data_IF_660994452798
#
_entry.id   IF_660994452798
#
_cell.length_a   1.000
_cell.length_b   1.000
_cell.length_c   1.000
_cell.angle_alpha   90.00
_cell.angle_beta   90.00
_cell.angle_gamma   90.00
#
_symmetry.space_group_name_H-M   'P 1'
#
loop_
_entity.id
_entity.type
_entity.pdbx_description
1 polymer ?
#
# COMPACT_ATOMS: atom_id res chain seq x y z
N UNK A 1 -57.58 35.46 -7.88
CA UNK A 1 -56.87 35.74 -8.89
C UNK A 1 -55.33 35.39 -8.45
N UNK A 2 -55.41 34.71 -8.25
CA UNK A 2 -54.89 33.04 -9.11
C UNK A 2 -54.69 33.29 -9.87
N UNK A 3 -53.28 32.96 -10.73
CA UNK A 3 -52.83 32.11 -11.67
C UNK A 3 -51.60 31.66 -11.52
N UNK A 4 -51.90 29.87 -11.24
CA UNK A 4 -51.00 29.11 -11.28
C UNK A 4 -50.03 28.73 -12.95
N UNK A 5 -49.62 27.92 -12.60
CA UNK A 5 -48.25 27.22 -13.95
C UNK A 5 -47.56 27.39 -14.86
N UNK A 6 -46.43 27.20 -14.96
CA UNK A 6 -46.08 26.92 -16.23
C UNK A 6 -45.03 25.49 -15.49
N UNK A 7 -45.46 24.32 -15.63
CA UNK A 7 -43.98 23.41 -15.72
C UNK A 7 -43.34 23.00 -17.33
N UNK A 8 -41.91 22.67 -17.13
CA UNK A 8 -41.68 22.62 -18.45
C UNK A 8 -40.70 21.39 -18.18
N UNK A 9 -41.02 20.03 -18.96
CA UNK A 9 -40.29 18.78 -18.84
C UNK A 9 -39.16 18.66 -19.79
N UNK A 10 -37.75 18.29 -19.24
CA UNK A 10 -36.43 17.43 -19.81
C UNK A 10 -36.58 16.20 -20.21
N UNK A 11 -37.27 15.43 -20.73
CA UNK A 11 -36.79 14.00 -20.98
C UNK A 11 -35.33 14.17 -21.42
N UNK A 12 -34.07 13.29 -20.92
CA UNK A 12 -33.40 12.37 -21.38
C UNK A 12 -33.28 10.96 -21.25
N UNK A 13 -34.00 10.60 -21.84
CA UNK A 13 -33.87 8.82 -21.92
C UNK A 13 -32.65 8.36 -22.69
N UNK A 14 -31.67 7.50 -21.88
CA UNK A 14 -30.98 6.73 -22.52
C UNK A 14 -30.56 5.77 -22.17
N UNK A 15 -31.26 4.61 -22.27
CA UNK A 15 -31.33 3.30 -22.46
C UNK A 15 -30.15 3.13 -23.42
N UNK A 16 -29.39 1.98 -22.74
CA UNK A 16 -29.03 1.15 -23.77
C UNK A 16 -27.43 0.50 -23.28
N UNK A 17 -27.19 -0.58 -23.24
CA UNK A 17 -26.49 -2.25 -23.09
C UNK A 17 -25.10 -2.21 -22.42
N UNK A 18 -25.74 -3.32 -21.21
CA UNK A 18 -24.56 -4.39 -21.34
C UNK A 18 -23.99 -3.87 -19.49
N UNK A 19 -23.87 -5.15 -18.84
CA UNK A 19 -22.99 -5.35 -17.52
C UNK A 19 -21.41 -4.87 -16.67
N UNK A 20 -21.01 -4.22 -16.32
CA UNK A 20 -19.71 -4.39 -15.62
C UNK A 20 -20.03 -4.28 -14.39
N UNK A 21 -20.14 -5.47 -13.74
CA UNK A 21 -20.06 -6.24 -13.00
C UNK A 21 -18.56 -6.80 -12.62
N UNK A 22 -17.63 -5.46 -11.68
CA UNK A 22 -16.55 -6.34 -10.93
C UNK A 22 -16.18 -5.33 -10.30
N UNK A 23 -16.29 -4.15 -9.76
CA UNK A 23 -16.01 -3.36 -9.27
C UNK A 23 -16.93 -2.87 -8.07
N UNK A 24 -18.26 -2.55 -8.39
CA UNK A 24 -19.36 -2.33 -7.75
C UNK A 24 -19.65 -2.91 -6.58
N UNK A 25 -19.60 -4.46 -6.80
CA UNK A 25 -20.22 -5.37 -6.07
C UNK A 25 -19.01 -5.91 -5.33
N UNK A 26 -17.86 -5.46 -5.48
CA UNK A 26 -16.86 -5.43 -4.09
C UNK A 26 -16.78 -4.17 -3.11
N UNK A 27 -17.05 -3.08 -3.65
CA UNK A 27 -17.67 -1.98 -2.38
C UNK A 27 -18.87 -2.19 -2.26
N UNK A 28 -19.47 -2.77 -2.57
CA UNK A 28 -21.08 -3.18 -1.94
C UNK A 28 -20.69 -4.09 -1.00
N UNK A 29 -20.11 -5.11 -1.07
CA UNK A 29 -19.73 -6.21 -0.18
C UNK A 29 -19.18 -5.49 0.99
N UNK A 30 -17.75 -4.74 0.55
CA UNK A 30 -17.54 -4.05 1.72
C UNK A 30 -18.35 -3.14 2.74
N UNK A 31 -18.92 -2.53 1.69
CA UNK A 31 -20.15 -1.45 2.61
C UNK A 31 -20.77 -1.94 3.53
N UNK A 32 -21.42 -3.31 3.02
CA UNK A 32 -22.58 -4.48 3.81
C UNK A 32 -21.43 -4.72 4.88
N UNK A 33 -20.02 -5.21 5.04
CA UNK A 33 -19.75 -5.88 6.36
C UNK A 33 -18.98 -4.39 6.90
N UNK A 34 -19.04 -3.05 6.66
CA UNK A 34 -18.55 -1.52 7.38
C UNK A 34 -20.07 -1.49 7.94
N UNK A 35 -21.00 -2.04 7.76
CA UNK A 35 -22.48 -1.59 8.49
C UNK A 35 -22.96 -2.45 9.61
N UNK A 36 -21.92 -3.62 9.81
CA UNK A 36 -21.90 -4.72 10.43
C UNK A 36 -20.76 -4.53 11.71
N UNK A 37 -19.52 -3.31 11.28
CA UNK A 37 -19.03 -3.21 12.45
C UNK A 37 -19.09 -2.46 13.09
N UNK A 38 -19.70 -0.95 12.62
CA UNK A 38 -19.66 0.31 13.48
C UNK A 38 -20.71 -0.27 14.79
N UNK A 39 -22.00 -1.35 14.71
CA UNK A 39 -22.57 -1.47 15.87
C UNK A 39 -21.96 -2.63 16.52
N UNK A 40 -20.75 -3.64 16.81
CA UNK A 40 -20.05 -3.94 17.30
C UNK A 40 -18.84 -2.95 17.84
N UNK A 41 -18.42 -1.99 17.02
CA UNK A 41 -17.48 -1.52 17.99
C UNK A 41 -18.01 -0.20 18.61
N UNK A 42 -19.28 0.03 18.95
CA UNK A 42 -20.26 0.94 19.57
C UNK A 42 -20.49 0.35 20.85
N UNK A 43 -21.03 -1.49 20.67
CA UNK A 43 -21.21 -2.54 21.82
C UNK A 43 -19.75 -2.45 22.54
N UNK A 44 -18.43 -2.42 21.38
CA UNK A 44 -17.51 -2.69 22.56
C UNK A 44 -17.38 -1.79 23.35
N UNK A 45 -17.29 -0.64 23.14
CA UNK A 45 -17.16 0.32 23.63
C UNK A 45 -18.06 1.14 24.99
N UNK A 46 -19.26 0.44 24.89
CA UNK A 46 -20.15 0.41 25.72
C UNK A 46 -19.86 -0.95 27.00
N UNK A 47 -19.18 -2.01 26.24
CA UNK A 47 -18.32 -2.87 27.28
C UNK A 47 -16.78 -3.08 27.78
N UNK A 48 -16.32 -1.43 26.98
CA UNK A 48 -15.00 -1.57 27.49
C UNK A 48 -15.32 -0.55 28.44
N UNK A 49 -15.50 0.10 28.87
CA UNK A 49 -16.29 0.90 30.28
C UNK A 49 -16.50 0.02 31.48
N UNK A 50 -16.57 -1.46 31.39
CA UNK A 50 -16.93 -2.47 32.01
C UNK A 50 -15.36 -3.27 32.27
N UNK A 51 -14.31 -3.18 32.02
CA UNK A 51 -12.80 -3.47 32.07
C UNK A 51 -13.17 -4.68 30.80
N UNK A 52 -13.38 -5.34 30.24
CA UNK A 52 -14.20 -6.83 29.72
C UNK A 52 -13.50 -6.41 27.85
N UNK A 53 -12.85 -6.71 27.42
CA UNK A 53 -12.99 -6.82 25.64
C UNK A 53 -14.02 -7.95 25.35
N UNK A 54 -15.21 -7.96 25.07
CA UNK A 54 -15.86 -8.99 24.74
C UNK A 54 -15.30 -10.26 23.86
N UNK A 55 -15.14 -10.98 23.57
CA UNK A 55 -14.76 -12.19 23.39
C UNK A 55 -14.99 -12.39 21.93
N UNK A 56 -16.11 -11.64 21.36
CA UNK A 56 -16.44 -11.32 19.52
C UNK A 56 -16.07 -10.10 19.12
N UNK A 57 -15.38 -9.28 19.50
CA UNK A 57 -14.71 -8.42 19.31
C UNK A 57 -12.96 -8.87 18.88
N UNK A 58 -12.18 -9.57 19.76
CA UNK A 58 -11.38 -10.56 19.72
C UNK A 58 -11.38 -11.48 18.62
N UNK A 59 -12.57 -12.13 18.27
CA UNK A 59 -12.63 -13.16 17.27
C UNK A 59 -12.69 -12.10 16.01
N UNK A 60 -13.26 -11.30 15.58
CA UNK A 60 -13.79 -10.28 14.71
C UNK A 60 -12.11 -9.62 14.12
N UNK A 61 -11.18 -8.98 15.19
CA UNK A 61 -9.98 -8.63 14.97
C UNK A 61 -9.44 -9.96 14.47
N UNK A 62 -9.30 -11.04 15.37
CA UNK A 62 -8.46 -12.45 14.59
C UNK A 62 -8.81 -12.91 13.13
N UNK A 63 -10.01 -12.61 13.05
CA UNK A 63 -10.78 -13.01 11.54
C UNK A 63 -10.36 -11.97 10.42
N UNK A 64 -10.17 -10.75 10.65
CA UNK A 64 -9.42 -9.70 9.74
C UNK A 64 -7.97 -9.71 10.11
N UNK A 65 -7.31 -10.41 11.35
CA UNK A 65 -5.80 -10.91 11.30
C UNK A 65 -5.47 -11.80 10.44
N UNK A 66 -6.28 -13.14 10.26
CA UNK A 66 -6.61 -14.53 9.19
C UNK A 66 -6.44 -13.65 7.78
N UNK A 67 -7.26 -12.99 8.00
CA UNK A 67 -7.93 -12.51 6.38
C UNK A 67 -6.63 -11.75 6.08
N UNK A 68 -5.93 -10.54 6.90
CA UNK A 68 -4.45 -10.19 6.41
C UNK A 68 -3.56 -11.25 6.50
N UNK A 69 -3.60 -12.23 7.46
CA UNK A 69 -2.59 -13.26 6.57
C UNK A 69 -2.75 -13.68 5.14
N UNK A 70 -3.97 -13.55 5.10
CA UNK A 70 -4.56 -14.06 3.59
C UNK A 70 -4.25 -13.39 2.41
N UNK A 71 -4.27 -11.97 2.82
CA UNK A 71 -3.87 -11.14 1.72
C UNK A 71 -2.65 -11.17 1.74
N UNK A 72 -1.86 -11.31 2.34
CA UNK A 72 -0.03 -11.51 2.49
C UNK A 72 0.46 -12.72 1.76
N UNK A 73 -0.62 -14.04 2.43
CA UNK A 73 -0.17 -15.11 1.27
C UNK A 73 -0.54 -15.08 0.70
N UNK A 74 -1.40 -14.38 -0.12
CA UNK A 74 -1.77 -14.17 -1.47
C UNK A 74 -0.71 -12.95 -2.03
N UNK A 75 -0.17 -11.94 -1.47
CA UNK A 75 1.00 -11.05 -2.54
C UNK A 75 1.86 -11.98 -2.39
N UNK A 76 2.33 -12.49 -1.51
CA UNK A 76 3.25 -13.92 -1.44
C UNK A 76 3.20 -14.42 -2.69
N UNK A 77 2.47 -15.44 -2.92
CA UNK A 77 1.74 -16.34 -3.69
C UNK A 77 1.98 -15.25 -5.20
N UNK A 78 1.25 -14.39 -5.64
CA UNK A 78 1.57 -13.31 -6.78
C UNK A 78 2.68 -12.89 -7.15
N UNK A 79 3.73 -12.99 -5.73
CA UNK A 79 5.30 -12.43 -5.99
C UNK A 79 5.73 -14.23 -6.40
N UNK A 80 5.12 -14.98 -5.93
CA UNK A 80 5.62 -16.40 -6.53
C UNK A 80 4.92 -16.40 -8.43
N UNK A 81 3.67 -15.91 -8.56
CA UNK A 81 3.31 -16.35 -9.89
C UNK A 81 4.10 -15.22 -10.25
N UNK A 82 4.48 -13.87 -10.24
CA UNK A 82 5.15 -12.84 -11.32
C UNK A 82 6.30 -13.34 -11.33
N UNK A 83 7.32 -14.12 -10.50
CA UNK A 83 8.52 -14.98 -10.68
C UNK A 83 8.40 -16.30 -11.56
N UNK A 84 7.15 -17.25 -11.19
CA UNK A 84 7.27 -17.92 -12.06
C UNK A 84 7.14 -17.81 -13.48
N UNK A 85 6.24 -16.37 -13.77
CA UNK A 85 6.23 -15.95 -14.77
C UNK A 85 6.86 -15.27 -15.62
N UNK A 86 8.00 -15.05 -15.20
CA UNK A 86 9.05 -14.40 -15.19
C UNK A 86 10.71 -15.83 -15.73
N UNK A 87 10.12 -16.45 -15.22
CA UNK A 87 11.31 -18.09 -15.15
C UNK A 87 11.00 -18.61 -16.16
N UNK A 88 9.12 -18.58 -16.51
CA UNK A 88 9.10 -19.14 -17.70
C UNK A 88 9.14 -18.28 -18.65
N UNK A 89 9.10 -16.79 -18.82
CA UNK A 89 9.51 -15.95 -19.61
C UNK A 89 11.39 -16.35 -20.19
N UNK A 90 12.01 -16.17 -18.84
CA UNK A 90 13.22 -16.60 -19.32
C UNK A 90 13.48 -18.36 -19.39
N UNK A 91 12.67 -19.24 -19.25
CA UNK A 91 12.85 -19.95 -19.62
C UNK A 91 12.44 -20.53 -21.74
N UNK A 92 11.71 -19.92 -21.68
CA UNK A 92 11.25 -19.41 -23.07
C UNK A 92 12.42 -18.93 -24.13
N UNK A 93 12.88 -17.91 -23.42
CA UNK A 93 14.26 -16.74 -24.35
C UNK A 93 14.84 -17.85 -24.15
N UNK A 94 15.81 -19.29 -23.33
CA UNK A 94 16.97 -19.78 -22.84
C UNK A 94 16.56 -21.22 -23.98
N UNK A 95 15.29 -21.47 -24.20
CA UNK A 95 14.95 -22.41 -25.22
C UNK A 95 14.83 -21.99 -26.35
N UNK A 96 14.46 -20.35 -26.77
CA UNK A 96 14.25 -20.18 -28.19
C UNK A 96 15.46 -20.27 -29.13
N UNK A 97 16.99 -20.34 -28.38
CA UNK A 97 17.88 -20.46 -29.74
C UNK A 97 17.95 -22.08 -29.75
N UNK A 98 17.43 -22.84 -28.70
CA UNK A 98 17.61 -24.39 -28.92
C UNK A 98 16.30 -25.05 -30.23
N UNK A 99 15.81 -23.97 -30.60
CA UNK A 99 15.13 -23.97 -31.70
C UNK A 99 15.67 -23.53 -33.04
N UNK A 100 16.69 -24.67 -33.48
CA UNK A 100 17.23 -24.99 -34.92
C UNK A 100 16.08 -23.93 -35.51
N UNK A 101 16.33 -22.59 -36.45
CA UNK A 101 15.42 -22.14 -37.08
C UNK A 101 14.85 -23.16 -38.00
N UNK A 102 13.30 -23.81 -37.88
CA UNK A 102 12.35 -24.24 -38.59
C UNK A 102 12.76 -23.46 -39.79
N UNK A 103 13.56 -23.74 -40.39
CA UNK A 103 13.57 -23.17 -41.79
C UNK A 103 11.93 -23.84 -42.50
N UNK A 104 11.32 -22.41 -42.24
CA UNK A 104 9.92 -21.95 -42.48
C UNK A 104 10.56 -22.15 -44.14
N UNK A 105 10.30 -23.31 -44.71
CA UNK A 105 11.15 -23.35 -45.88
C UNK A 105 9.73 -22.96 -47.24
N UNK A 106 9.50 -21.92 -46.82
CA UNK A 106 8.46 -21.06 -47.29
C UNK A 106 8.98 -21.07 -49.03
N UNK A 107 8.52 -22.02 -49.80
CA UNK A 107 9.45 -22.30 -50.97
C UNK A 107 9.09 -20.97 -52.09
N UNK A 108 9.76 -19.56 -51.84
CA UNK A 108 9.49 -18.61 -52.32
C UNK A 108 10.62 -18.84 -53.90
N UNK A 109 9.76 -19.24 -55.05
CA UNK A 109 11.04 -19.25 -56.10
C UNK A 109 11.59 -18.29 -56.35
N UNK A 110 12.90 -18.04 -55.87
CA UNK A 110 13.75 -16.99 -56.11
C UNK A 110 13.99 -15.92 -55.27
N UNK A 111 15.06 -15.80 -54.52
CA UNK A 111 16.12 -15.11 -53.83
C UNK A 111 15.99 -14.10 -53.16
N UNK A 112 15.22 -14.10 -52.08
CA UNK A 112 14.81 -13.29 -51.00
C UNK A 112 15.36 -13.96 -49.58
N UNK A 113 16.58 -14.49 -49.28
CA UNK A 113 16.79 -15.34 -47.47
C UNK A 113 16.84 -14.09 -46.76
N UNK A 114 15.62 -13.36 -46.51
CA UNK A 114 16.31 -12.32 -45.45
C UNK A 114 16.25 -13.18 -43.89
N UNK A 115 17.79 -13.39 -44.43
CA UNK A 115 18.32 -13.59 -42.63
C UNK A 115 18.16 -12.58 -42.09
N UNK A 116 17.00 -12.39 -41.14
CA UNK A 116 16.99 -11.56 -40.13
C UNK A 116 18.40 -11.90 -39.14
N UNK A 117 19.08 -10.55 -39.03
CA UNK A 117 20.28 -10.51 -38.40
C UNK A 117 20.31 -11.17 -37.16
N UNK A 118 21.35 -11.97 -36.32
CA UNK A 118 21.40 -12.83 -35.26
C UNK A 118 20.85 -11.25 -33.69
N UNK A 119 21.59 -10.14 -34.40
CA UNK A 119 21.65 -8.91 -33.48
C UNK A 119 20.25 -8.21 -33.49
N UNK A 120 19.07 -8.65 -33.88
CA UNK A 120 17.93 -8.30 -33.50
C UNK A 120 17.12 -9.42 -32.71
N UNK A 121 17.46 -10.73 -32.04
CA UNK A 121 16.74 -11.49 -31.49
C UNK A 121 16.70 -10.82 -30.45
N UNK A 122 18.02 -10.77 -29.62
CA UNK A 122 18.50 -10.00 -28.64
C UNK A 122 17.85 -8.53 -27.99
N UNK A 123 17.56 -7.42 -28.36
CA UNK A 123 16.33 -6.50 -28.79
C UNK A 123 14.66 -7.02 -27.97
N UNK A 124 14.67 -7.98 -29.09
CA UNK A 124 13.35 -8.28 -29.06
C UNK A 124 13.24 -9.29 -27.48
N UNK A 125 13.99 -10.16 -27.21
CA UNK A 125 13.94 -10.96 -25.92
C UNK A 125 14.19 -10.03 -24.73
N UNK A 126 14.81 -9.24 -24.75
CA UNK A 126 15.22 -8.03 -23.76
C UNK A 126 13.68 -7.11 -23.85
N UNK A 127 12.77 -6.36 -24.92
CA UNK A 127 11.59 -5.86 -25.28
C UNK A 127 10.70 -6.89 -24.33
N UNK A 128 10.45 -8.01 -24.48
CA UNK A 128 9.38 -9.04 -23.90
C UNK A 128 9.75 -9.35 -22.18
N UNK A 129 10.72 -9.34 -21.92
CA UNK A 129 11.29 -9.43 -20.59
C UNK A 129 11.05 -8.07 -19.49
N UNK A 130 11.41 -6.61 -20.57
CA UNK A 130 10.52 -5.76 -19.71
C UNK A 130 9.52 -5.51 -19.78
N UNK A 131 8.64 -5.93 -20.79
CA UNK A 131 7.02 -5.45 -20.81
C UNK A 131 6.66 -6.42 -19.49
N UNK A 132 6.85 -7.89 -19.11
CA UNK A 132 6.54 -8.63 -18.21
C UNK A 132 6.57 -7.94 -17.18
N UNK A 133 7.74 -7.58 -17.12
CA UNK A 133 8.23 -6.64 -15.75
C UNK A 133 7.65 -5.75 -15.42
N UNK A 134 7.54 -4.57 -16.53
CA UNK A 134 6.54 -3.45 -16.23
C UNK A 134 5.24 -3.96 -15.82
N UNK A 135 4.36 -4.85 -16.59
CA UNK A 135 3.23 -5.28 -16.34
C UNK A 135 3.32 -6.07 -14.45
N UNK A 136 4.02 -6.41 -14.34
CA UNK A 136 4.24 -7.20 -13.12
C UNK A 136 4.47 -6.42 -12.01
N UNK A 137 5.41 -5.10 -12.09
CA UNK A 137 5.46 -4.17 -11.27
C UNK A 137 4.26 -3.10 -11.19
N UNK A 138 3.45 -3.12 -12.33
CA UNK A 138 2.20 -2.50 -12.38
C UNK A 138 1.25 -2.81 -11.17
N UNK A 139 0.93 -4.40 -11.59
CA UNK A 139 -0.22 -5.15 -10.60
C UNK A 139 0.61 -4.84 -9.52
N UNK A 140 1.39 -5.19 -8.92
CA UNK A 140 1.82 -5.30 -7.82
C UNK A 140 1.79 -4.14 -7.12
N UNK A 141 2.37 -3.47 -7.61
CA UNK A 141 2.09 -1.55 -6.82
C UNK A 141 0.88 -1.60 -7.03
N UNK A 142 -0.61 -1.79 -8.28
CA UNK A 142 -2.23 -1.84 -7.87
C UNK A 142 -2.40 -2.41 -6.65
N UNK A 143 -1.61 -3.39 -6.34
CA UNK A 143 -2.26 -4.53 -5.27
C UNK A 143 -1.54 -4.15 -3.89
N UNK A 144 0.04 -3.26 -3.54
CA UNK A 144 0.44 -2.36 -2.65
C UNK A 144 -0.24 -1.36 -1.89
N UNK A 145 -0.98 -0.46 -3.27
CA UNK A 145 -2.03 0.76 -2.85
C UNK A 145 -3.06 -0.04 -2.29
N UNK A 146 -3.36 -0.97 -3.08
CA UNK A 146 -4.64 -1.41 -1.90
C UNK A 146 -4.94 -1.95 -0.61
N UNK A 147 -3.61 -2.55 0.14
CA UNK A 147 -3.14 -2.87 1.37
C UNK A 147 -3.11 -1.46 2.07
N UNK A 148 -2.17 -0.13 1.02
CA UNK A 148 -2.21 0.83 1.92
C UNK A 148 -3.46 1.34 2.65
N UNK A 149 -4.59 1.47 1.43
CA UNK A 149 -6.31 1.95 1.80
C UNK A 149 -6.10 1.01 3.81
N UNK A 150 -5.52 0.18 3.90
CA UNK A 150 -6.56 -0.44 5.11
C UNK A 150 -5.42 -0.03 6.61
N UNK A 151 -3.85 0.90 6.19
CA UNK A 151 -3.21 1.33 7.32
C UNK A 151 -3.72 2.39 8.64
N UNK A 152 -4.54 2.85 7.46
CA UNK A 152 -4.77 4.34 8.72
C UNK A 152 -6.12 3.36 9.83
N UNK A 153 -7.17 2.41 9.50
CA UNK A 153 -7.57 1.54 10.32
C UNK A 153 -6.94 0.75 10.64
N UNK A 154 -5.80 -0.20 10.20
CA UNK A 154 -5.03 -0.53 11.35
C UNK A 154 -4.71 0.18 12.22
N UNK A 155 -3.81 0.91 12.35
CA UNK A 155 -3.41 2.10 13.13
C UNK A 155 -4.33 2.97 14.20
N UNK A 156 -5.31 3.25 13.75
CA UNK A 156 -7.05 3.22 14.46
C UNK A 156 -7.05 1.92 15.55
N UNK A 157 -6.88 1.16 14.90
CA UNK A 157 -7.79 -0.14 16.18
C UNK A 157 -6.53 -0.26 16.70
N UNK A 158 -5.27 -0.22 16.53
CA UNK A 158 -4.33 -0.20 17.72
C UNK A 158 -4.25 1.08 18.40
N UNK A 159 -4.34 1.80 18.01
CA UNK A 159 -4.43 3.16 19.28
C UNK A 159 -5.67 3.03 20.21
N UNK A 160 -6.77 2.52 19.67
CA UNK A 160 -7.93 2.32 20.98
C UNK A 160 -7.44 1.00 21.70
N UNK A 161 -6.43 -0.20 21.12
CA UNK A 161 -6.30 -0.74 21.91
C UNK A 161 -5.25 -0.68 22.84
N UNK A 162 -4.40 0.42 23.20
CA UNK A 162 -3.15 1.21 23.96
C UNK A 162 -3.86 1.84 24.42
N UNK A 163 -5.09 2.42 24.02
CA UNK A 163 -5.81 3.37 24.72
C UNK A 163 -6.74 2.93 26.08
N UNK A 164 -7.39 1.71 25.88
CA UNK A 164 -7.64 0.54 26.66
C UNK A 164 -6.66 0.19 27.71
N UNK A 165 -5.48 -0.30 27.23
CA UNK A 165 -4.40 -0.83 28.29
C UNK A 165 -4.37 0.38 29.34
N UNK A 166 -4.15 1.65 28.76
CA UNK A 166 -3.40 3.07 28.67
C UNK A 166 -4.75 2.88 30.00
N UNK A 167 -6.06 3.42 30.41
CA UNK A 167 -7.09 3.31 30.82
C UNK A 167 -6.56 2.40 32.27
N UNK A 168 -6.58 1.41 31.84
CA UNK A 168 -5.87 0.70 33.63
C UNK A 168 -5.35 1.40 34.75
N UNK A 169 -5.82 1.57 35.77
CA UNK A 169 -5.53 2.52 36.97
C UNK A 169 -3.61 2.01 37.02
N UNK A 170 -3.46 1.04 37.34
CA UNK A 170 -2.27 0.37 37.44
C UNK A 170 -1.18 0.72 36.46
N UNK A 171 -1.77 1.01 35.66
CA UNK A 171 -0.76 1.14 34.00
C UNK A 171 0.34 1.83 33.67
N UNK A 172 1.45 1.36 34.04
CA UNK A 172 2.86 1.60 33.40
C UNK A 172 3.17 2.63 32.27
N UNK A 173 4.25 3.70 32.58
CA UNK A 173 4.69 4.63 31.92
C UNK A 173 4.56 4.03 30.09
N UNK A 174 5.29 2.64 30.14
CA UNK A 174 5.62 1.85 28.91
C UNK A 174 4.20 1.95 28.20
N UNK A 175 2.79 1.92 28.52
CA UNK A 175 1.76 1.97 27.69
C UNK A 175 1.62 3.24 27.14
N UNK A 176 1.41 4.22 28.06
CA UNK A 176 1.59 5.58 27.85
C UNK A 176 2.67 6.13 26.25
N UNK A 177 3.78 5.11 26.56
CA UNK A 177 5.09 5.86 25.41
C UNK A 177 4.18 4.97 24.01
N UNK A 178 3.78 3.43 24.95
CA UNK A 178 3.12 2.88 23.37
C UNK A 178 2.02 3.42 22.28
N UNK A 179 1.43 3.84 23.59
CA UNK A 179 0.20 4.48 22.73
C UNK A 179 0.47 5.88 22.26
N UNK A 180 1.18 6.43 22.51
CA UNK A 180 2.15 7.76 21.86
C UNK A 180 2.79 7.42 20.77
N UNK A 181 3.34 6.29 20.94
CA UNK A 181 4.07 5.94 19.39
C UNK A 181 3.27 6.02 18.44
N UNK A 182 2.07 5.09 18.45
CA UNK A 182 1.07 4.18 17.81
C UNK A 182 0.08 5.62 17.21
N UNK A 183 -0.03 6.85 18.07
CA UNK A 183 -0.84 7.96 18.02
C UNK A 183 -0.24 8.39 16.94
N UNK A 184 1.19 8.68 16.93
CA UNK A 184 2.08 9.61 16.07
C UNK A 184 2.04 8.49 14.50
N UNK A 185 2.14 7.19 14.46
CA UNK A 185 2.09 6.79 13.60
C UNK A 185 0.71 6.86 12.96
N UNK A 186 -0.39 6.43 13.93
CA UNK A 186 -1.68 6.79 12.97
C UNK A 186 -1.94 8.46 12.20
N UNK A 187 -1.08 9.65 12.74
CA UNK A 187 -1.20 10.92 12.84
C UNK A 187 -0.10 11.13 11.26
N UNK A 188 0.71 10.01 10.97
CA UNK A 188 1.73 10.51 9.87
C UNK A 188 0.35 9.29 8.75
N UNK A 189 -0.55 8.44 9.08
CA UNK A 189 -1.15 7.80 7.74
C UNK A 189 -2.81 8.63 7.76
N UNK A 190 -2.98 9.53 8.63
CA UNK A 190 -3.49 10.37 8.01
C UNK A 190 -3.50 12.13 7.21
N UNK A 191 -2.11 12.09 8.01
CA UNK A 191 -1.59 13.05 7.09
C UNK A 191 -1.41 12.13 5.40
N UNK A 192 -1.14 11.03 5.26
CA UNK A 192 -0.54 10.57 3.93
C UNK A 192 -2.01 9.87 3.46
N UNK A 193 -3.09 10.19 3.84
CA UNK A 193 -4.63 9.08 3.75
C UNK A 193 -4.79 9.51 2.14
N UNK A 194 -4.88 11.00 1.94
CA UNK A 194 -5.09 11.75 0.62
C UNK A 194 -4.45 11.06 -0.51
N UNK A 195 -3.08 10.42 -0.21
CA UNK A 195 -2.24 10.24 -1.09
C UNK A 195 -2.82 8.63 -1.59
N UNK A 196 -2.79 7.99 -0.52
CA UNK A 196 -3.43 6.49 -0.84
C UNK A 196 -4.41 5.86 -1.15
N UNK A 197 -5.63 7.37 -0.75
CA UNK A 197 -7.20 6.65 -1.14
C UNK A 197 -7.26 6.79 -2.94
N UNK A 198 -7.02 7.36 -3.85
CA UNK A 198 -6.37 8.19 -5.16
C UNK A 198 -8.17 8.62 -5.77
N UNK A 199 -8.36 9.38 -4.70
CA UNK A 199 -9.65 9.60 -5.17
C UNK A 199 -9.43 11.28 -5.32
N UNK A 200 -8.74 11.91 -5.50
CA UNK A 200 -8.23 13.25 -5.83
C UNK A 200 -7.35 12.94 -6.83
N UNK A 201 -7.51 13.81 -8.13
CA UNK A 201 -6.83 13.76 -9.51
C UNK A 201 -5.22 14.59 -9.06
N UNK A 202 -3.78 14.16 -9.01
CA UNK A 202 -3.02 14.44 -9.39
C UNK A 202 -2.79 16.26 -9.27
N UNK A 203 -3.46 16.45 -10.64
CA UNK A 203 -3.23 17.39 -10.70
C UNK A 203 -3.93 18.97 -10.19
N UNK A 204 -5.12 18.22 -9.45
CA UNK A 204 -6.03 19.36 -8.64
C UNK A 204 -5.00 19.84 -7.17
N UNK A 205 -4.04 20.75 -7.43
CA UNK A 205 -2.98 20.81 -6.87
C UNK A 205 -3.87 21.73 -5.29
N UNK A 206 -4.23 22.79 -5.71
CA UNK A 206 -5.25 23.45 -4.60
C UNK A 206 -6.07 22.45 -3.57
N UNK A 207 -7.01 21.47 -4.38
CA UNK A 207 -7.57 20.52 -3.45
C UNK A 207 -6.91 19.37 -2.53
N UNK A 208 -5.31 19.04 -3.51
CA UNK A 208 -4.89 18.62 -2.56
C UNK A 208 -4.27 19.62 -1.52
N UNK A 209 -3.61 20.40 -1.55
CA UNK A 209 -3.01 21.46 -0.51
C UNK A 209 -4.37 21.79 0.59
N UNK A 210 -5.74 21.85 0.13
CA UNK A 210 -6.59 21.83 1.43
C UNK A 210 -6.79 20.66 2.39
N UNK A 211 -6.95 19.62 1.29
CA UNK A 211 -7.03 18.21 2.29
C UNK A 211 -5.80 18.11 3.30
N UNK A 212 -4.34 18.71 2.99
CA UNK A 212 -3.37 18.42 3.25
C UNK A 212 -3.35 19.05 5.05
N UNK A 213 -3.65 20.51 4.53
CA UNK A 213 -4.08 21.42 6.29
C UNK A 213 -4.99 20.56 6.82
N UNK A 214 -6.26 20.77 5.99
CA UNK A 214 -7.38 19.85 6.82
C UNK A 214 -6.30 18.91 7.75
N UNK A 215 -5.55 17.80 7.06
CA UNK A 215 -5.80 16.69 7.84
C UNK A 215 -4.45 16.53 8.23
N UNK A 216 -3.64 17.64 8.41
CA UNK A 216 -2.90 18.33 9.48
C UNK A 216 -3.09 19.28 10.89
N UNK A 217 -4.07 19.83 10.84
CA UNK A 217 -5.14 20.44 11.94
C UNK A 217 -5.67 18.89 12.40
N UNK A 218 -6.57 17.96 11.83
CA UNK A 218 -6.71 16.78 12.39
C UNK A 218 -5.76 16.37 13.52
N UNK A 219 -4.56 16.27 12.87
CA UNK A 219 -3.17 15.74 13.73
C UNK A 219 -3.08 16.90 14.92
N UNK A 220 -3.16 17.76 14.72
CA UNK A 220 -2.69 18.99 15.72
C UNK A 220 -3.71 18.76 16.61
N UNK A 221 -5.22 18.35 16.21
CA UNK A 221 -6.04 18.10 17.21
C UNK A 221 -5.96 16.77 18.16
N UNK A 222 -5.13 15.88 17.66
CA UNK A 222 -5.00 14.56 18.27
C UNK A 222 -3.68 14.90 19.20
N UNK A 223 -2.77 15.66 18.34
CA UNK A 223 -1.74 15.72 20.14
C UNK A 223 -1.84 17.05 21.44
N UNK A 224 -3.18 17.85 20.89
CA UNK A 224 -3.49 18.67 21.82
C UNK A 224 -4.45 17.71 22.71
N UNK A 225 -5.41 16.63 22.13
CA UNK A 225 -6.05 15.45 23.28
C UNK A 225 -5.06 14.97 23.93
N UNK A 226 -3.53 14.38 22.96
CA UNK A 226 -2.79 13.65 23.83
C UNK A 226 -1.98 14.85 24.73
N UNK A 227 -1.51 15.40 24.78
CA UNK A 227 -1.24 16.49 25.82
C UNK A 227 -2.17 16.26 27.00
N UNK A 228 -3.43 16.68 26.97
CA UNK A 228 -4.29 16.55 28.03
C UNK A 228 -4.23 15.16 28.85
N UNK A 229 -3.31 13.67 28.18
CA UNK A 229 -2.86 13.22 29.26
C UNK A 229 -2.37 13.12 30.85
N UNK A 230 -1.56 14.43 30.65
CA UNK A 230 -0.57 14.86 31.53
C UNK A 230 -1.65 15.25 32.99
N UNK A 231 -2.83 15.87 32.35
CA UNK A 231 -3.84 16.76 33.16
C UNK A 231 -5.05 16.03 33.96
N UNK A 232 -5.45 15.24 32.72
CA UNK A 232 -7.12 14.82 32.91
C UNK A 232 -7.30 13.19 32.11
N UNK A 233 -6.36 12.27 32.54
CA UNK A 233 -5.91 11.11 31.66
C UNK A 233 -6.97 10.41 31.07
N UNK A 234 -8.31 10.38 31.59
CA UNK A 234 -9.68 9.57 31.72
C UNK A 234 -10.14 10.04 30.35
N UNK A 235 -10.78 11.68 30.72
CA UNK A 235 -10.98 12.75 29.70
C UNK A 235 -10.59 12.51 28.23
N UNK A 236 -8.94 12.43 28.68
CA UNK A 236 -8.08 12.80 27.10
C UNK A 236 -8.28 11.45 26.38
N UNK A 237 -8.14 10.34 27.61
CA UNK A 237 -8.04 9.00 26.37
C UNK A 237 -9.42 8.39 26.08
N UNK A 238 -10.98 8.80 26.71
CA UNK A 238 -11.99 8.83 25.89
C UNK A 238 -11.96 9.87 24.61
N UNK A 239 -11.72 11.00 24.62
CA UNK A 239 -11.96 11.65 23.48
C UNK A 239 -10.73 11.72 22.65
N UNK A 240 -9.73 11.21 22.80
CA UNK A 240 -8.79 10.14 22.24
C UNK A 240 -9.18 8.74 21.01
N UNK A 241 -9.90 8.20 21.93
CA UNK A 241 -10.62 6.72 21.47
C UNK A 241 -12.15 7.51 20.35
N UNK A 242 -12.84 8.31 20.79
CA UNK A 242 -14.15 9.24 20.14
C UNK A 242 -13.09 9.97 18.89
N UNK A 243 -12.17 11.12 19.06
CA UNK A 243 -11.88 10.81 17.79
C UNK A 243 -11.08 9.92 16.72
N UNK A 244 -10.64 8.83 17.07
CA UNK A 244 -10.35 8.29 16.64
C UNK A 244 -10.99 7.25 15.71
N UNK A 245 -11.83 7.53 16.29
CA UNK A 245 -13.29 6.31 15.65
C UNK A 245 -13.96 7.51 14.82
N UNK A 246 -13.68 8.85 15.06
CA UNK A 246 -14.59 9.65 14.12
C UNK A 246 -13.87 10.01 12.66
N UNK A 247 -12.60 9.70 13.04
CA UNK A 247 -11.54 9.94 11.95
C UNK A 247 -11.96 8.73 11.37
N UNK A 248 -11.83 7.51 11.21
CA UNK A 248 -11.83 6.09 10.44
C UNK A 248 -13.41 5.98 10.02
N UNK A 249 -14.48 6.32 10.63
CA UNK A 249 -15.30 6.66 10.29
C UNK A 249 -15.88 7.58 8.49
N UNK A 250 -15.00 8.61 8.89
CA UNK A 250 -15.00 9.83 7.83
C UNK A 250 -14.21 9.00 6.55
N UNK A 251 -13.09 8.34 7.17
CA UNK A 251 -12.12 8.01 6.20
C UNK A 251 -13.24 6.73 5.49
N UNK A 252 -13.50 5.58 6.08
CA UNK A 252 -14.61 4.53 5.48
C UNK A 252 -15.58 5.25 4.39
N UNK A 253 -15.83 6.53 4.64
CA UNK A 253 -16.89 6.91 4.30
C UNK A 253 -16.34 7.87 2.79
N UNK A 254 -15.16 7.60 2.68
CA UNK A 254 -14.16 8.67 1.77
C UNK A 254 -13.76 9.71 1.86
N UNK A 255 -14.47 10.79 3.05
CA UNK A 255 -14.12 11.96 3.26
C UNK A 255 -13.48 12.36 3.95
N UNK A 256 -12.22 12.06 2.39
CA UNK A 256 -10.64 12.65 2.76
C UNK A 256 -10.27 13.95 3.35
N UNK A 257 -11.30 15.21 2.75
CA UNK A 257 -11.30 16.20 3.05
C UNK A 257 -11.70 17.14 4.19
N UNK A 258 -12.60 15.97 4.88
CA UNK A 258 -13.63 16.36 5.86
C UNK A 258 -13.50 15.33 6.72
N UNK A 259 -12.41 14.58 7.41
CA UNK A 259 -11.94 13.48 8.27
C UNK A 259 -12.68 14.07 9.92
N UNK A 260 -12.69 15.42 10.08
CA UNK A 260 -13.53 15.90 11.50
C UNK A 260 -14.46 16.75 11.09
N UNK A 261 -15.66 17.26 11.31
CA UNK A 261 -15.95 18.68 11.31
C UNK A 261 -15.06 19.70 11.80
N UNK A 262 -15.54 21.25 10.70
CA UNK A 262 -14.35 21.67 10.48
C UNK A 262 -14.55 22.92 12.01
N UNK A 263 -15.65 22.48 12.74
CA UNK A 263 -16.03 23.67 13.98
C UNK A 263 -15.06 23.28 15.07
N UNK A 264 -14.44 21.48 14.94
CA UNK A 264 -13.58 21.05 15.75
C UNK A 264 -12.13 21.24 15.71
N UNK A 265 -11.39 22.03 14.25
CA UNK A 265 -10.42 22.18 14.17
C UNK A 265 -9.91 23.57 13.93
N UNK A 266 -10.76 24.26 13.67
CA UNK A 266 -10.93 26.05 12.91
C UNK A 266 -9.67 26.57 13.65
N UNK A 267 -9.49 26.51 15.07
CA UNK A 267 -8.79 27.33 15.98
C UNK A 267 -7.71 26.20 16.14
N UNK A 268 -6.93 25.35 15.11
CA UNK A 268 -5.86 24.36 15.26
C UNK A 268 -4.91 24.63 14.43
N UNK A 269 -3.54 25.59 14.75
CA UNK A 269 -2.70 25.38 13.99
C UNK A 269 -1.90 23.95 13.28
N UNK A 270 -1.86 24.03 11.96
CA UNK A 270 -1.67 23.07 11.33
C UNK A 270 -0.66 22.58 11.43
N UNK A 271 0.02 20.80 12.02
CA UNK A 271 1.24 20.74 12.14
C UNK A 271 2.44 21.07 11.05
N UNK A 272 3.36 21.62 11.15
CA UNK A 272 4.80 21.67 10.24
C UNK A 272 5.74 20.68 10.26
N UNK A 273 4.85 19.32 9.61
CA UNK A 273 5.71 18.24 9.78
C UNK A 273 6.26 18.08 8.17
N UNK A 274 7.33 18.02 8.30
CA UNK A 274 8.64 17.85 6.78
C UNK A 274 9.08 16.36 6.95
N UNK A 275 7.82 15.29 6.33
CA UNK A 275 8.16 13.90 6.38
C UNK A 275 8.82 14.04 4.93
N UNK A 276 8.35 14.99 3.88
CA UNK A 276 8.30 14.73 2.96
C UNK A 276 10.06 14.76 1.90
N UNK A 277 10.84 15.38 3.25
CA UNK A 277 12.15 15.70 2.76
C UNK A 277 13.40 13.65 3.01
N UNK A 278 12.81 13.43 3.95
CA UNK A 278 13.35 12.00 4.53
C UNK A 278 12.42 11.02 3.26
N UNK A 279 11.40 10.86 2.91
CA UNK A 279 11.38 9.95 1.95
C UNK A 279 11.55 10.27 0.61
N UNK A 280 11.75 11.12 -0.14
CA UNK A 280 12.23 11.90 -1.62
C UNK A 280 13.91 11.12 -1.41
N UNK A 281 14.15 11.65 -0.42
CA UNK A 281 15.82 11.09 -0.04
C UNK A 281 16.19 9.95 -0.47
N UNK A 282 15.41 9.07 0.57
CA UNK A 282 15.36 7.95 0.70
C UNK A 282 14.91 7.03 -0.90
N UNK A 283 13.96 7.50 -1.47
CA UNK A 283 13.78 6.84 -2.84
C UNK A 283 14.60 7.33 -4.01
N UNK A 284 15.17 8.09 -4.24
CA UNK A 284 15.86 8.74 -5.08
C UNK A 284 17.57 7.99 -4.84
N UNK A 285 17.42 8.17 -3.71
CA UNK A 285 19.37 7.60 -3.30
C UNK A 285 18.83 5.66 -3.62
N UNK A 286 17.69 4.99 -3.29
CA UNK A 286 18.15 3.93 -4.32
C UNK A 286 17.62 3.91 -5.71
N UNK A 287 17.31 4.80 -5.93
CA UNK A 287 16.81 4.78 -7.42
C UNK A 287 18.71 4.90 -8.09
N UNK A 288 19.21 6.07 -7.89
CA UNK A 288 20.79 6.14 -8.19
C UNK A 288 21.47 5.45 -7.78
N UNK A 289 21.30 4.43 -6.47
CA UNK A 289 21.78 3.25 -6.28
C UNK A 289 21.88 2.21 -7.10
N UNK A 290 20.63 1.65 -7.48
CA UNK A 290 20.25 0.89 -8.70
C UNK A 290 20.88 1.16 -9.93
N UNK A 291 20.12 2.22 -10.65
CA UNK A 291 21.22 2.87 -11.69
C UNK A 291 23.03 2.75 -11.65
N UNK A 292 23.03 2.78 -10.60
CA UNK A 292 25.11 2.59 -10.72
C UNK A 292 25.98 1.16 -10.74
N UNK A 293 24.37 0.33 -10.07
CA UNK A 293 24.99 -0.82 -10.36
C UNK A 293 24.34 -1.44 -11.66
N UNK A 294 23.13 -1.42 -12.53
CA UNK A 294 22.93 -1.38 -13.46
C UNK A 294 23.94 -1.16 -15.04
N UNK A 295 24.73 0.47 -14.39
CA UNK A 295 25.47 0.63 -15.24
C UNK A 295 26.62 0.12 -14.46
N UNK A 296 27.06 0.19 -13.54
CA UNK A 296 28.98 0.02 -12.81
C UNK A 296 29.22 -1.30 -13.24
N UNK A 297 28.14 -2.49 -12.50
CA UNK A 297 28.23 -3.60 -12.31
C UNK A 297 28.90 -4.36 -13.69
N UNK A 298 27.77 -4.58 -15.26
CA UNK A 298 28.40 -4.80 -16.25
C UNK A 298 30.07 -4.52 -16.94
N UNK A 299 30.24 -2.80 -16.82
CA UNK A 299 31.41 -2.48 -17.00
C UNK A 299 32.65 -3.14 -15.93
N UNK A 300 32.41 -3.39 -14.93
CA UNK A 300 33.21 -3.65 -14.07
C UNK A 300 33.46 -5.60 -14.67
N UNK A 301 32.51 -6.43 -14.91
CA UNK A 301 32.52 -7.71 -15.39
C UNK A 301 32.86 -7.95 -16.54
N UNK A 302 32.70 -7.09 -17.63
CA UNK A 302 33.34 -7.02 -18.95
C UNK A 302 34.69 -6.75 -18.84
N UNK A 303 34.98 -5.68 -17.73
CA UNK A 303 36.75 -5.63 -17.57
C UNK A 303 37.31 -6.81 -17.17
N UNK A 304 36.95 -7.89 -16.52
CA UNK A 304 37.16 -9.15 -15.55
C UNK A 304 36.82 -10.23 -16.28
N UNK A 305 36.80 -9.93 -17.57
CA UNK A 305 36.59 -11.43 -18.88
C UNK A 305 35.22 -11.45 -18.86
N UNK A 306 34.43 -11.42 -18.09
CA UNK A 306 32.72 -12.45 -18.15
C UNK A 306 32.32 -11.60 -19.66
N UNK A 307 31.78 -12.68 -20.22
CA UNK A 307 31.05 -12.38 -21.68
C UNK A 307 29.97 -11.65 -21.22
N UNK A 308 29.58 -10.35 -22.24
CA UNK A 308 28.69 -9.47 -22.03
C UNK A 308 27.39 -9.96 -21.64
N UNK A 309 26.84 -10.85 -21.84
CA UNK A 309 25.30 -11.66 -21.89
C UNK A 309 25.52 -11.87 -20.11
N UNK A 310 26.00 -12.08 -19.40
CA UNK A 310 26.34 -12.63 -18.30
C UNK A 310 26.17 -11.57 -17.20
N UNK A 311 27.52 -10.54 -17.87
CA UNK A 311 27.46 -9.44 -17.42
C UNK A 311 26.44 -8.42 -16.98
N UNK A 312 25.02 -8.18 -17.88
CA UNK A 312 24.00 -7.61 -17.98
C UNK A 312 23.24 -8.69 -16.96
N UNK A 313 23.16 -9.92 -17.04
CA UNK A 313 22.36 -11.00 -15.97
C UNK A 313 22.34 -10.69 -14.58
N UNK A 314 23.53 -10.37 -14.03
CA UNK A 314 24.55 -9.84 -13.04
C UNK A 314 24.27 -8.43 -12.22
N UNK A 315 23.92 -7.66 -13.50
CA UNK A 315 23.81 -6.42 -12.70
C UNK A 315 22.20 -6.28 -12.82
N UNK A 316 21.27 -6.92 -13.79
CA UNK A 316 20.06 -6.77 -13.28
C UNK A 316 20.01 -7.40 -11.78
N UNK A 317 20.71 -8.61 -11.67
CA UNK A 317 20.09 -9.17 -10.41
C UNK A 317 20.71 -8.35 -9.24
N UNK A 318 21.90 -7.62 -9.57
CA UNK A 318 21.68 -6.56 -8.11
C UNK A 318 21.19 -5.24 -8.25
N UNK A 319 20.81 -4.87 -9.33
CA UNK A 319 20.09 -3.95 -9.13
C UNK A 319 18.53 -4.12 -8.87
N UNK A 320 17.81 -5.47 -8.31
CA UNK A 320 16.47 -5.75 -7.95
C UNK A 320 16.79 -5.88 -6.84
N UNK A 321 18.05 -6.52 -6.39
CA UNK A 321 18.52 -6.47 -4.65
C UNK A 321 18.37 -5.03 -3.90
N UNK A 322 18.86 -4.14 -5.07
CA UNK A 322 19.02 -2.43 -4.28
C UNK A 322 17.56 -2.09 -4.27
N UNK A 323 16.49 -2.52 -5.18
CA UNK A 323 15.26 -1.87 -5.25
C UNK A 323 14.54 -2.77 -4.90
N UNK A 324 14.87 -3.74 -3.66
CA UNK A 324 14.17 -3.87 -2.36
C UNK A 324 13.64 -3.04 -1.46
N UNK A 325 12.65 -2.37 -0.76
CA UNK A 325 12.50 -1.37 0.00
C UNK A 325 13.25 -2.07 1.38
N UNK A 326 14.11 -0.79 1.43
CA UNK A 326 14.71 -1.25 3.12
C UNK A 326 13.69 -1.84 3.83
N UNK A 327 12.55 -1.54 3.87
CA UNK A 327 11.40 -2.23 5.14
C UNK A 327 11.35 -3.56 4.74
N UNK A 328 11.69 -4.08 3.49
CA UNK A 328 11.81 -5.76 3.44
C UNK A 328 13.07 -6.04 3.29
N UNK A 329 14.21 -5.39 3.63
CA UNK A 329 15.96 -5.72 3.86
C UNK A 329 15.55 -6.42 5.71
N UNK A 330 14.88 -5.74 6.47
CA UNK A 330 14.79 -5.89 7.74
C UNK A 330 14.24 -7.37 7.67
N UNK A 331 13.06 -7.63 7.12
CA UNK A 331 12.24 -8.97 7.01
C UNK A 331 13.69 -9.74 6.18
N UNK A 332 13.81 -9.54 5.47
CA UNK A 332 15.24 -10.18 4.83
C UNK A 332 16.38 -10.83 5.35
N UNK A 333 17.07 -10.16 6.34
CA UNK A 333 18.03 -10.13 6.98
C UNK A 333 17.30 -11.18 8.25
N UNK A 334 16.28 -10.75 8.90
CA UNK A 334 15.50 -11.23 9.75
C UNK A 334 15.35 -13.07 9.14
N UNK A 335 15.24 -13.25 7.91
CA UNK A 335 14.59 -14.80 7.70
C UNK A 335 15.98 -15.38 7.60
N UNK A 336 17.34 -14.68 6.88
CA UNK A 336 18.33 -15.19 6.41
C UNK A 336 18.98 -15.36 7.95
N UNK A 337 19.09 -15.05 9.17
CA UNK A 337 19.67 -15.20 10.07
C UNK A 337 18.90 -15.95 11.04
N UNK A 338 17.79 -16.58 10.84
CA UNK A 338 16.72 -17.72 11.33
C UNK A 338 17.28 -18.94 10.53
N UNK A 339 17.47 -18.79 8.90
CA UNK A 339 18.04 -19.96 8.41
C UNK A 339 19.43 -20.31 8.71
N UNK A 340 20.01 -19.13 9.01
CA UNK A 340 21.28 -19.09 9.19
C UNK A 340 21.74 -19.93 10.53
N UNK A 341 20.57 -19.75 11.81
CA UNK A 341 20.64 -20.48 13.37
C UNK A 341 19.58 -21.60 12.90
N UNK A 342 19.76 -22.23 12.04
CA UNK A 342 18.86 -23.40 11.69
C UNK A 342 19.67 -24.61 12.76
N UNK A 343 18.86 -25.91 13.38
CA UNK A 343 19.98 -26.11 14.93
C UNK A 343 20.82 -27.36 14.71
N UNK A 344 21.25 -27.02 13.43
CA UNK A 344 22.16 -28.51 13.33
C UNK A 344 24.05 -28.49 13.63
N UNK A 345 23.40 -27.77 14.64
CA UNK A 345 24.86 -27.71 16.12
C UNK A 345 24.71 -28.03 17.80
N UNK A 346 23.61 -28.28 17.87
CA UNK A 346 23.59 -28.96 18.91
C UNK A 346 23.73 -30.62 18.87
N UNK A 347 25.21 -30.98 18.52
CA UNK A 347 25.49 -32.34 18.94
C UNK A 347 26.09 -32.29 20.44
#
# INVERSE_FOLDING_TARGET
MEHRASELPLEFQCQSVWPMITKRDAARRARHQVVTIVPALKQGLAIASLGRVPKRFRRALWARRLARTRVDLYLNSWLGLAFIGFMLCMIVVMVWPSYDPLILKVHFPHSLAVRIPEVWRLPGALGVVLYCFLIGFAIWRGFVDAGHRYRLIEHAALVVIYAGKAADRDTDAAALHALSTRLHAFGKSVITSHVQAGTIPSHARTRHRTAVNHARRVVARLRSTEAGLDTNREDALRELVTLVMQISDSYLLGHLAALLPEEEIKDMQPVRDHPEIGRMVGTTGQLLAAAAVFVGLPWLLTHLGWAAPYSYGAAALGALIVLVPAQGRHLFIATAQRLARSPGQEK
#
